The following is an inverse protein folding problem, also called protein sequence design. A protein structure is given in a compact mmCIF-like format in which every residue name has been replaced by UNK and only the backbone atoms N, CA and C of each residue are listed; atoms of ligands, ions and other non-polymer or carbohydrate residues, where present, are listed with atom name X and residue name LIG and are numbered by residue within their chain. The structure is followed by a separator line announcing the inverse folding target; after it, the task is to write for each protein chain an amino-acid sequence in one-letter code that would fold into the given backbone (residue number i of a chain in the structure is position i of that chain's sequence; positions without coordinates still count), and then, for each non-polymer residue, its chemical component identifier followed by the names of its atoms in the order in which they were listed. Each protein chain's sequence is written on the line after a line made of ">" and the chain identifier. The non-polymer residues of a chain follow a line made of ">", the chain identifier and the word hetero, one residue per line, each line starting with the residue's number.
data_IF_882130074143
#
_entry.id   IF_882130074143
#
_cell.length_a   1.000
_cell.length_b   1.000
_cell.length_c   1.000
_cell.angle_alpha   90.00
_cell.angle_beta   90.00
_cell.angle_gamma   90.00
#
_symmetry.space_group_name_H-M   'P 1'
#
loop_
_entity.id
_entity.type
_entity.pdbx_description
1 polymer ?
#
# COMPACT_ATOMS: atom_id res chain seq x y z
N UNK A 1 -2.37 -37.02 36.40
CA UNK A 1 -3.19 -36.53 35.56
C UNK A 1 -3.02 -34.98 34.99
N UNK A 2 -3.35 -34.05 36.70
CA UNK A 2 -2.95 -32.49 36.56
C UNK A 2 -1.68 -31.88 35.92
N UNK A 3 -0.64 -32.58 35.67
CA UNK A 3 0.57 -31.72 35.04
C UNK A 3 0.11 -31.98 33.00
N UNK A 4 -0.21 -33.17 32.90
CA UNK A 4 -1.20 -33.14 31.15
C UNK A 4 -1.93 -32.21 30.90
N UNK A 5 -3.21 -31.94 32.08
CA UNK A 5 -4.21 -30.93 31.43
C UNK A 5 -3.76 -29.51 31.55
N UNK A 6 -2.76 -28.95 32.46
CA UNK A 6 -2.31 -27.76 32.70
C UNK A 6 -1.06 -27.80 31.45
N UNK A 7 -0.48 -28.39 31.03
CA UNK A 7 0.46 -28.39 29.43
C UNK A 7 -0.45 -28.08 28.72
N UNK A 8 -1.78 -28.70 28.59
CA UNK A 8 -2.33 -28.49 27.27
C UNK A 8 -3.11 -27.27 27.28
N UNK A 9 -3.40 -26.41 28.57
CA UNK A 9 -3.81 -25.38 28.34
C UNK A 9 -3.04 -24.04 27.86
N UNK A 10 -1.77 -24.00 28.24
CA UNK A 10 -0.61 -23.16 27.71
C UNK A 10 -1.23 -23.26 26.14
N UNK A 11 -0.85 -24.47 25.71
CA UNK A 11 -0.76 -24.64 23.96
C UNK A 11 -1.96 -24.15 23.85
N UNK A 12 -3.12 -24.73 23.95
CA UNK A 12 -4.56 -23.95 23.86
C UNK A 12 -4.07 -22.38 23.98
N UNK A 13 -4.00 -21.78 25.16
CA UNK A 13 -3.98 -20.51 24.64
C UNK A 13 -2.78 -19.90 23.69
N UNK A 14 -1.49 -20.45 23.37
CA UNK A 14 -1.14 -20.15 22.50
C UNK A 14 -1.55 -20.04 21.27
N UNK A 15 -2.54 -21.09 21.11
CA UNK A 15 -3.18 -21.71 19.80
C UNK A 15 -4.13 -20.58 19.67
N UNK A 16 -5.26 -20.01 20.56
CA UNK A 16 -6.10 -19.34 20.14
C UNK A 16 -5.73 -18.06 19.67
N UNK A 17 -4.54 -17.30 20.22
CA UNK A 17 -3.80 -16.48 19.97
C UNK A 17 -3.20 -15.99 18.86
N UNK A 18 -2.53 -17.29 18.14
CA UNK A 18 -1.98 -17.34 16.59
C UNK A 18 -3.03 -17.70 15.69
N UNK A 19 -4.16 -18.15 16.05
CA UNK A 19 -5.22 -18.00 15.42
C UNK A 19 -5.99 -16.37 14.97
N UNK A 20 -5.88 -15.90 16.10
CA UNK A 20 -6.37 -14.65 16.65
C UNK A 20 -5.50 -13.72 15.83
N UNK A 21 -4.11 -14.08 15.39
CA UNK A 21 -3.21 -13.27 14.38
C UNK A 21 -3.66 -13.60 13.25
N UNK A 22 -3.95 -15.06 12.88
CA UNK A 22 -4.37 -15.17 11.26
C UNK A 22 -6.06 -14.23 10.86
N UNK A 23 -6.61 -14.37 11.91
CA UNK A 23 -7.83 -13.85 11.84
C UNK A 23 -7.39 -11.97 11.17
N UNK A 24 -6.74 -11.35 12.50
CA UNK A 24 -6.40 -10.09 12.22
C UNK A 24 -5.57 -9.99 10.56
N UNK A 25 -4.65 -10.60 10.38
CA UNK A 25 -4.20 -10.44 8.95
C UNK A 25 -5.08 -11.17 7.86
N UNK A 26 -6.28 -11.87 7.53
CA UNK A 26 -6.91 -11.77 7.18
C UNK A 26 -8.05 -10.61 7.28
N UNK A 27 -8.35 -10.54 7.73
CA UNK A 27 -8.89 -9.10 7.82
C UNK A 27 -8.74 -7.49 7.26
N UNK A 28 -7.49 -7.56 7.46
CA UNK A 28 -6.20 -6.54 7.17
C UNK A 28 -6.21 -6.83 5.57
N UNK A 29 -5.95 -7.95 5.20
CA UNK A 29 -6.03 -8.42 3.58
C UNK A 29 -7.34 -8.04 3.19
N UNK A 30 -8.43 -7.91 3.64
CA UNK A 30 -9.66 -8.27 3.12
C UNK A 30 -9.72 -6.42 2.98
N UNK A 31 -9.49 -5.68 4.21
CA UNK A 31 -9.67 -4.23 3.59
C UNK A 31 -8.66 -3.69 2.87
N UNK A 32 -7.27 -4.34 2.53
CA UNK A 32 -6.67 -3.90 1.52
C UNK A 32 -7.15 -4.14 0.61
N UNK A 33 -7.63 -5.52 0.11
CA UNK A 33 -8.15 -5.62 -1.27
C UNK A 33 -9.47 -4.62 -1.34
N UNK A 34 -10.18 -4.59 -0.50
CA UNK A 34 -10.77 -3.33 -0.80
C UNK A 34 -10.22 -1.97 -1.39
N UNK A 35 -9.42 -1.44 -0.66
CA UNK A 35 -8.69 -0.52 -0.60
C UNK A 35 -7.54 -0.17 -2.14
N UNK A 36 -7.65 -1.17 -2.45
CA UNK A 36 -6.76 -1.37 -4.00
C UNK A 36 -7.44 -1.81 -5.16
N UNK A 37 -8.76 -2.27 -5.08
CA UNK A 37 -9.89 -2.55 -6.20
C UNK A 37 -9.71 -1.39 -6.92
N UNK A 38 -9.74 -0.10 -6.52
CA UNK A 38 -10.37 1.16 -7.65
C UNK A 38 -8.73 1.14 -8.89
N UNK A 39 -7.32 1.04 -7.65
CA UNK A 39 -6.43 1.02 -8.61
C UNK A 39 -6.21 -0.17 -9.85
N UNK A 40 -6.51 -1.16 -9.43
CA UNK A 40 -6.57 -2.50 -9.98
C UNK A 40 -7.55 -2.53 -11.26
N UNK A 41 -8.90 -1.90 -11.28
CA UNK A 41 -9.52 -1.32 -12.49
C UNK A 41 -9.24 -0.61 -13.03
N UNK A 42 -8.88 0.03 -12.48
CA UNK A 42 -8.08 1.72 -13.47
C UNK A 42 -6.79 0.84 -14.46
N UNK A 43 -6.05 0.14 -13.63
CA UNK A 43 -5.18 -0.42 -14.62
C UNK A 43 -5.62 -1.91 -15.39
N UNK A 44 -6.55 -2.23 -15.11
CA UNK A 44 -7.11 -3.05 -16.01
C UNK A 44 -7.50 -2.18 -17.30
N UNK A 45 -8.33 -1.37 -17.01
CA UNK A 45 -9.05 -0.50 -18.26
C UNK A 45 -8.09 0.43 -19.16
N UNK A 46 -6.98 0.69 -18.21
CA UNK A 46 -5.75 1.09 -19.71
C UNK A 46 -5.35 0.08 -19.71
N UNK A 47 -5.23 -0.75 -19.13
CA UNK A 47 -4.87 -2.13 -20.52
C UNK A 47 -5.94 -2.53 -21.82
N UNK A 48 -6.97 -2.27 -21.21
CA UNK A 48 -8.19 -2.12 -22.21
C UNK A 48 -7.72 -1.12 -23.57
N UNK A 49 -7.93 0.06 -23.08
CA UNK A 49 -7.48 1.15 -23.99
C UNK A 49 -6.57 1.06 -24.71
N UNK A 50 -5.30 0.38 -24.12
CA UNK A 50 -3.78 0.32 -24.74
C UNK A 50 -4.33 -0.42 -26.01
N UNK A 51 -5.27 -1.72 -25.89
CA UNK A 51 -5.45 -2.83 -27.09
C UNK A 51 -6.28 -2.35 -27.66
N UNK A 52 -7.44 -1.02 -27.42
CA UNK A 52 -7.93 -0.80 -28.38
C UNK A 52 -7.78 -0.06 -29.14
N UNK A 53 -6.72 1.06 -28.44
CA UNK A 53 -5.77 2.00 -29.16
C UNK A 53 -4.99 1.36 -30.46
N UNK A 54 -4.24 0.32 -30.21
CA UNK A 54 -4.16 -0.75 -31.31
C UNK A 54 -4.59 -1.07 -31.98
N UNK A 55 -5.47 -1.60 -31.57
CA UNK A 55 -6.04 -2.29 -32.73
C UNK A 55 -6.68 -1.45 -33.84
N UNK A 56 -7.00 -0.49 -33.44
CA UNK A 56 -7.48 1.10 -34.09
C UNK A 56 -6.13 1.75 -35.25
N UNK A 57 -5.41 1.92 -34.54
CA UNK A 57 -3.99 2.32 -35.61
C UNK A 57 -3.64 1.17 -36.75
N UNK A 58 -3.69 -0.15 -36.40
CA UNK A 58 -3.70 -1.42 -37.02
C UNK A 58 -4.63 -1.28 -37.60
N UNK A 59 -5.40 -1.38 -37.34
CA UNK A 59 -6.76 -0.97 -38.31
C UNK A 59 -7.07 -0.21 -39.49
N UNK A 60 -6.18 0.99 -39.58
CA UNK A 60 -6.13 2.59 -39.76
C UNK A 60 -5.84 2.53 -41.57
N UNK A 61 -6.46 1.26 -42.20
CA UNK A 61 -6.10 1.27 -43.48
C UNK A 61 -7.17 2.23 -44.18
N UNK A 62 -6.74 2.62 -45.82
CA UNK A 62 -7.23 3.08 -46.66
C UNK A 62 -9.00 2.94 -46.43
N UNK A 63 -9.00 1.11 -46.71
CA UNK A 63 -10.70 0.93 -46.81
C UNK A 63 -11.22 1.16 -45.21
N UNK A 64 -10.52 1.41 -43.83
CA UNK A 64 -11.31 1.55 -43.05
C UNK A 64 -11.65 3.33 -43.05
N UNK A 65 -10.43 4.52 -43.50
CA UNK A 65 -10.51 5.81 -43.56
C UNK A 65 -11.88 6.08 -44.48
N UNK A 66 -11.98 5.08 -45.65
CA UNK A 66 -13.21 5.11 -46.65
C UNK A 66 -14.26 5.13 -45.75
N UNK A 67 -14.50 3.95 -45.00
CA UNK A 67 -15.79 3.68 -44.18
C UNK A 67 -16.27 4.97 -42.97
N UNK A 68 -14.81 5.83 -42.65
CA UNK A 68 -14.78 6.98 -41.45
C UNK A 68 -15.53 7.78 -42.08
N UNK A 69 -14.84 7.95 -43.59
CA UNK A 69 -15.58 9.23 -44.67
C UNK A 69 -17.02 8.90 -44.90
N UNK A 70 -17.88 7.88 -45.30
CA UNK A 70 -18.86 7.62 -45.13
C UNK A 70 -19.93 8.48 -44.11
N UNK A 71 -19.32 7.29 -42.93
CA UNK A 71 -19.99 7.94 -41.90
C UNK A 71 -19.84 9.75 -41.47
N UNK A 72 -18.62 9.83 -41.42
CA UNK A 72 -18.29 11.68 -41.74
C UNK A 72 -19.17 12.29 -42.59
N UNK A 73 -19.83 11.62 -43.85
CA UNK A 73 -20.69 12.40 -44.75
C UNK A 73 -22.03 11.88 -44.41
N UNK A 74 -22.49 10.93 -43.27
CA UNK A 74 -23.70 10.93 -42.98
C UNK A 74 -24.11 11.97 -41.62
N UNK A 75 -23.20 12.06 -40.76
CA UNK A 75 -23.47 12.41 -40.02
C UNK A 75 -22.94 13.88 -40.04
N UNK A 76 -22.46 14.76 -41.19
CA UNK A 76 -22.42 15.98 -41.38
C UNK A 76 -24.15 16.56 -42.00
N UNK A 77 -24.92 15.12 -42.70
CA UNK A 77 -26.07 15.72 -43.22
C UNK A 77 -26.70 15.97 -42.20
N UNK A 78 -26.90 14.69 -40.85
CA UNK A 78 -28.22 15.14 -39.56
C UNK A 78 -27.68 16.72 -38.98
N UNK A 79 -26.05 16.48 -38.80
CA UNK A 79 -25.25 17.73 -38.11
C UNK A 79 -26.13 19.21 -39.26
N UNK A 80 -26.46 19.46 -40.42
CA UNK A 80 -26.89 20.33 -40.96
C UNK A 80 -28.65 20.59 -40.83
N UNK A 81 -29.00 19.30 -40.55
CA UNK A 81 -30.38 18.95 -40.39
C UNK A 81 -31.46 19.34 -39.20
N UNK A 82 -30.23 19.77 -37.95
CA UNK A 82 -30.21 19.77 -37.02
C UNK A 82 -31.40 21.21 -36.44
N UNK A 83 -32.14 20.78 -35.95
CA UNK A 83 -33.32 22.35 -35.32
C UNK A 83 -32.57 22.13 -33.51
N UNK A 84 -32.52 21.03 -33.14
CA UNK A 84 -32.62 21.12 -31.58
C UNK A 84 -30.98 21.08 -30.58
N UNK A 85 -31.02 21.53 -29.62
CA UNK A 85 -29.46 21.61 -28.30
C UNK A 85 -29.11 20.28 -28.78
N UNK A 86 -27.82 20.35 -28.09
CA UNK A 86 -26.95 19.20 -27.37
C UNK A 86 -27.49 18.66 -26.58
N UNK A 87 -27.46 17.51 -26.44
CA UNK A 87 -28.40 16.89 -25.57
C UNK A 87 -27.41 16.43 -24.14
N UNK A 88 -27.83 16.74 -22.67
CA UNK A 88 -26.60 16.47 -22.04
C UNK A 88 -26.52 14.58 -22.01
N UNK A 89 -24.94 14.57 -21.99
CA UNK A 89 -25.09 13.17 -21.87
C UNK A 89 -24.64 12.52 -20.68
N UNK A 90 -25.22 13.12 -19.58
CA UNK A 90 -25.20 12.62 -18.00
C UNK A 90 -26.61 13.21 -17.54
N UNK A 91 -27.43 13.48 -18.10
CA UNK A 91 -28.94 13.87 -17.82
C UNK A 91 -29.42 12.71 -17.06
N UNK A 92 -30.45 12.92 -15.92
CA UNK A 92 -31.27 11.93 -15.55
C UNK A 92 -31.67 11.24 -16.55
N UNK A 93 -32.56 11.09 -17.24
CA UNK A 93 -33.31 10.66 -18.19
C UNK A 93 -32.54 9.78 -18.93
N UNK A 94 -31.13 9.72 -19.36
CA UNK A 94 -29.93 8.83 -20.15
C UNK A 94 -29.52 8.27 -18.67
N UNK A 95 -29.15 8.86 -17.36
CA UNK A 95 -28.84 7.32 -16.56
C UNK A 95 -29.99 6.57 -16.35
N UNK A 96 -31.08 6.89 -15.90
CA UNK A 96 -32.13 5.69 -15.53
C UNK A 96 -32.38 4.64 -16.82
N UNK A 97 -32.28 5.19 -17.94
CA UNK A 97 -32.29 4.04 -18.75
C UNK A 97 -30.76 3.57 -19.01
N UNK A 98 -29.69 3.46 -18.14
CA UNK A 98 -28.47 3.15 -18.31
C UNK A 98 -28.34 1.84 -17.78
N UNK A 99 -28.61 0.71 -18.73
CA UNK A 99 -28.13 -0.64 -18.18
C UNK A 99 -26.74 -0.98 -18.67
N UNK A 100 -25.82 -1.21 -17.48
CA UNK A 100 -24.68 -0.83 -18.05
C UNK A 100 -24.42 -2.61 -18.49
N UNK A 101 -23.98 -2.83 -19.39
CA UNK A 101 -23.88 -4.40 -20.05
C UNK A 101 -22.36 -4.15 -20.18
N UNK A 102 -21.96 -5.50 -19.52
CA UNK A 102 -20.38 -6.08 -19.99
C UNK A 102 -20.32 -6.79 -21.49
N UNK A 103 -19.76 -5.72 -22.58
CA UNK A 103 -19.87 -6.31 -23.76
C UNK A 103 -18.04 -7.01 -23.74
N UNK A 104 -17.97 -7.61 -25.37
CA UNK A 104 -16.95 -8.24 -25.49
C UNK A 104 -15.86 -6.78 -25.55
N UNK A 105 -14.49 -7.33 -26.21
CA UNK A 105 -13.33 -6.45 -26.44
C UNK A 105 -13.68 -5.94 -28.04
N UNK A 106 -14.16 -6.99 -28.43
CA UNK A 106 -14.71 -6.48 -30.12
C UNK A 106 -15.74 -5.77 -30.28
N UNK A 107 -16.44 -5.51 -29.53
CA UNK A 107 -17.42 -4.52 -29.34
C UNK A 107 -17.30 -3.12 -29.02
N UNK A 108 -16.38 -3.29 -28.41
CA UNK A 108 -15.38 -1.87 -27.98
C UNK A 108 -14.53 -1.51 -29.34
N UNK A 109 -13.89 -2.53 -30.09
CA UNK A 109 -13.37 -1.88 -31.28
C UNK A 109 -13.88 -1.58 -32.34
N UNK A 110 -15.55 -1.89 -32.76
CA UNK A 110 -16.20 -1.59 -33.39
C UNK A 110 -16.77 -0.62 -33.28
N UNK A 111 -16.78 0.20 -32.28
CA UNK A 111 -17.84 1.80 -32.04
C UNK A 111 -16.39 3.00 -31.42
N UNK A 112 -15.35 2.10 -31.64
CA UNK A 112 -14.27 3.24 -31.87
C UNK A 112 -14.22 3.85 -32.80
N UNK A 113 -14.25 5.31 -32.98
CA UNK A 113 -13.72 5.93 -33.99
C UNK A 113 -13.09 7.12 -34.18
N UNK A 114 -12.00 7.08 -32.83
CA UNK A 114 -10.53 7.74 -32.54
C UNK A 114 -9.47 7.86 -31.05
N UNK A 115 -9.17 8.22 -31.13
CA UNK A 115 -8.54 8.48 -30.00
C UNK A 115 -8.45 10.11 -29.61
N UNK A 116 -8.52 9.98 -28.13
CA UNK A 116 -8.11 11.36 -27.88
C UNK A 116 -6.55 11.58 -26.49
N UNK A 117 -5.94 12.30 -27.19
CA UNK A 117 -4.63 12.24 -26.08
C UNK A 117 -4.78 13.39 -25.28
N UNK A 118 -4.21 13.55 -23.84
CA UNK A 118 -4.34 14.64 -23.33
C UNK A 118 -2.81 14.76 -22.15
N UNK A 119 -1.85 15.04 -22.60
CA UNK A 119 -0.28 15.00 -21.97
C UNK A 119 0.03 15.31 -21.06
N UNK A 120 -0.41 16.93 -20.68
CA UNK A 120 -0.63 17.56 -19.53
C UNK A 120 -0.89 16.33 -18.01
N UNK A 121 -1.83 15.78 -18.50
CA UNK A 121 -2.57 15.13 -17.69
C UNK A 121 -2.20 13.27 -17.93
N UNK A 122 -1.40 13.23 -18.59
CA UNK A 122 -0.71 11.63 -19.30
C UNK A 122 -2.32 10.23 -19.26
N UNK A 123 -3.35 10.69 -19.82
CA UNK A 123 -4.49 10.42 -20.27
C UNK A 123 -4.57 10.06 -22.06
N UNK A 124 -4.74 8.70 -22.57
CA UNK A 124 -5.14 8.47 -23.66
C UNK A 124 -6.41 7.61 -23.75
N UNK A 125 -7.64 7.85 -24.11
CA UNK A 125 -8.70 7.38 -24.41
C UNK A 125 -9.41 6.98 -25.73
N UNK A 126 -10.18 5.79 -26.12
CA UNK A 126 -10.53 5.73 -27.48
C UNK A 126 -11.87 6.77 -27.61
N UNK A 127 -12.67 7.11 -28.07
CA UNK A 127 -13.14 8.04 -28.53
C UNK A 127 -14.39 6.65 -29.21
N UNK A 128 -15.13 6.65 -28.71
CA UNK A 128 -16.30 5.62 -28.94
C UNK A 128 -17.60 6.79 -29.72
N UNK A 129 -18.56 5.89 -30.60
CA UNK A 129 -19.60 6.92 -31.42
C UNK A 129 -20.96 7.35 -30.63
N UNK A 130 -20.93 6.36 -29.48
CA UNK A 130 -21.96 6.41 -28.71
C UNK A 130 -22.21 6.85 -27.20
N UNK A 131 -22.87 8.14 -26.81
CA UNK A 131 -22.40 8.30 -25.64
C UNK A 131 -23.24 7.35 -24.27
N UNK A 132 -23.89 6.07 -24.53
CA UNK A 132 -23.90 5.25 -24.03
C UNK A 132 -23.50 4.97 -22.74
N UNK A 133 -24.07 4.73 -21.51
CA UNK A 133 -23.52 4.17 -19.86
C UNK A 133 -21.90 3.09 -20.22
N UNK A 134 -22.55 2.42 -21.34
CA UNK A 134 -21.41 0.77 -21.54
C UNK A 134 -19.90 1.11 -22.08
N UNK A 135 -20.09 2.23 -22.74
CA UNK A 135 -19.26 3.26 -23.54
C UNK A 135 -18.43 4.52 -22.52
N UNK A 136 -19.08 5.10 -21.82
CA UNK A 136 -18.56 6.14 -20.92
C UNK A 136 -17.84 6.06 -19.69
N UNK A 137 -18.34 4.98 -19.61
CA UNK A 137 -17.50 4.16 -18.51
C UNK A 137 -16.06 3.56 -18.45
N UNK A 138 -16.16 3.42 -19.82
CA UNK A 138 -15.38 2.89 -20.63
C UNK A 138 -13.71 3.74 -20.96
N UNK A 139 -14.41 4.80 -21.75
CA UNK A 139 -13.66 5.50 -22.10
C UNK A 139 -14.08 7.17 -22.72
N UNK A 140 -13.99 7.38 -23.61
CA UNK A 140 -14.46 8.92 -24.41
C UNK A 140 -15.46 8.95 -25.24
N UNK A 141 -16.55 9.99 -25.21
CA UNK A 141 -17.65 9.03 -26.24
C UNK A 141 -17.79 10.59 -26.77
N UNK A 142 -17.97 10.76 -28.32
CA UNK A 142 -18.23 11.51 -29.06
C UNK A 142 -20.07 11.89 -29.08
N UNK A 143 -20.43 13.33 -29.08
CA UNK A 143 -21.64 13.69 -28.58
C UNK A 143 -22.05 13.58 -30.04
N UNK A 144 -23.19 12.94 -29.96
CA UNK A 144 -24.30 12.51 -31.06
C UNK A 144 -24.71 14.14 -31.60
N UNK A 145 -24.60 14.14 -32.84
CA UNK A 145 -25.11 15.89 -33.34
C UNK A 145 -24.00 17.01 -32.76
N UNK A 146 -22.87 16.56 -32.01
CA UNK A 146 -21.94 17.91 -32.29
C UNK A 146 -21.04 17.50 -33.78
N UNK A 147 -20.39 18.45 -34.33
CA UNK A 147 -19.59 18.16 -35.32
C UNK A 147 -18.56 16.72 -35.61
N UNK A 148 -18.61 16.05 -36.16
CA UNK A 148 -17.86 14.62 -35.74
C UNK A 148 -16.55 15.44 -35.96
N UNK A 149 -15.15 14.46 -35.40
CA UNK A 149 -14.05 14.85 -34.95
C UNK A 149 -13.09 14.74 -36.07
N UNK A 150 -13.09 15.07 -37.00
CA UNK A 150 -12.43 15.34 -38.24
C UNK A 150 -11.77 16.69 -38.08
N UNK A 151 -12.28 18.18 -37.89
CA UNK A 151 -12.16 18.96 -37.63
C UNK A 151 -12.64 20.03 -39.12
N UNK A 152 -11.93 21.05 -39.21
CA UNK A 152 -12.51 22.06 -40.07
C UNK A 152 -12.99 23.68 -39.52
N UNK A 153 -13.04 24.05 -40.91
CA UNK A 153 -13.59 25.76 -40.59
C UNK A 153 -15.06 25.16 -40.43
N UNK A 154 -15.48 26.08 -39.21
CA UNK A 154 -17.32 26.25 -39.28
C UNK A 154 -17.74 24.91 -38.15
N UNK A 155 -16.53 24.38 -37.93
CA UNK A 155 -16.99 22.96 -36.98
C UNK A 155 -16.95 22.95 -35.08
N UNK A 156 -17.52 22.37 -34.59
CA UNK A 156 -17.65 22.20 -33.05
C UNK A 156 -17.31 20.68 -32.31
N UNK A 157 -17.05 20.24 -32.26
CA UNK A 157 -16.84 19.17 -31.73
C UNK A 157 -17.33 18.44 -30.51
N UNK A 158 -17.88 17.66 -29.77
CA UNK A 158 -17.82 17.39 -28.43
C UNK A 158 -17.84 16.57 -28.13
N UNK A 159 -16.92 15.95 -26.99
CA UNK A 159 -16.31 14.86 -26.52
C UNK A 159 -16.41 14.75 -24.94
N UNK A 160 -16.82 13.35 -24.71
CA UNK A 160 -17.50 13.96 -23.29
C UNK A 160 -17.18 12.40 -22.60
N UNK A 161 -16.43 12.14 -21.05
CA UNK A 161 -16.33 11.22 -20.55
C UNK A 161 -16.64 11.53 -19.38
N UNK A 162 -16.34 10.42 -18.20
CA UNK A 162 -16.95 10.65 -16.96
C UNK A 162 -15.91 11.11 -16.03
N UNK A 163 -16.26 11.83 -15.00
CA UNK A 163 -14.86 12.34 -13.93
C UNK A 163 -15.31 11.86 -12.85
N UNK A 164 -14.09 10.87 -12.20
CA UNK A 164 -14.59 10.30 -10.87
C UNK A 164 -14.69 8.80 -10.57
N UNK A 165 -15.09 8.27 -11.73
CA UNK A 165 -15.48 6.91 -11.08
C UNK A 165 -14.39 6.16 -10.37
N UNK A 166 -15.16 5.21 -9.75
CA UNK A 166 -14.45 4.56 -8.67
C UNK A 166 -13.45 3.11 -9.56
N UNK A 167 -14.22 2.89 -10.57
CA UNK A 167 -13.57 2.17 -12.14
C UNK A 167 -12.23 2.35 -12.54
N UNK A 168 -12.26 4.22 -13.42
CA UNK A 168 -11.57 4.38 -14.07
C UNK A 168 -11.28 5.82 -14.19
N UNK A 169 -10.23 6.44 -14.55
CA UNK A 169 -9.50 7.68 -14.28
C UNK A 169 -10.25 8.33 -15.52
N UNK A 170 -10.47 8.32 -16.76
CA UNK A 170 -11.42 8.91 -17.55
C UNK A 170 -10.52 10.55 -17.67
N UNK A 171 -11.92 11.64 -17.91
CA UNK A 171 -11.55 12.61 -17.53
C UNK A 171 -11.38 13.38 -16.09
N UNK A 172 -11.20 12.43 -15.03
CA UNK A 172 -11.31 12.86 -13.90
C UNK A 172 -10.21 13.87 -13.39
N UNK A 173 -9.14 14.14 -14.07
CA UNK A 173 -8.02 15.53 -14.10
C UNK A 173 -8.45 16.42 -14.74
N UNK A 174 -9.30 16.76 -15.48
CA UNK A 174 -9.78 17.32 -17.31
C UNK A 174 -9.47 18.41 -16.46
N UNK A 175 -10.20 19.24 -15.17
CA UNK A 175 -9.53 20.61 -14.17
C UNK A 175 -8.23 20.98 -14.20
N UNK A 176 -6.82 19.67 -14.21
CA UNK A 176 -5.76 20.54 -14.37
C UNK A 176 -5.48 21.40 -15.83
N UNK A 177 -6.45 21.12 -16.68
CA UNK A 177 -6.18 21.95 -18.05
C UNK A 177 -5.94 23.47 -17.83
N UNK A 178 -5.50 23.81 -18.39
CA UNK A 178 -5.11 25.60 -18.31
C UNK A 178 -5.39 25.88 -19.65
N UNK A 179 -5.39 27.50 -20.11
CA UNK A 179 -5.35 28.14 -21.01
C UNK A 179 -4.33 27.87 -21.78
N UNK A 180 -3.55 27.19 -23.10
CA UNK A 180 -2.55 27.51 -23.43
C UNK A 180 -2.12 25.75 -23.81
N UNK A 181 -2.67 24.99 -22.80
CA UNK A 181 -2.12 23.11 -22.65
C UNK A 181 -3.22 23.02 -24.03
N UNK A 182 -2.26 21.50 -24.69
CA UNK A 182 -3.03 21.24 -26.11
C UNK A 182 -3.31 19.52 -25.41
N UNK A 183 -4.21 19.35 -26.48
CA UNK A 183 -5.20 17.67 -27.12
C UNK A 183 -4.75 17.37 -27.87
N UNK A 184 -4.64 16.26 -28.56
CA UNK A 184 -4.64 15.97 -29.83
C UNK A 184 -5.68 14.48 -29.95
N UNK A 185 -6.42 15.01 -30.58
CA UNK A 185 -7.58 13.65 -31.60
C UNK A 185 -6.77 13.26 -32.57
N UNK A 186 -7.01 12.04 -32.78
CA UNK A 186 -6.61 11.05 -33.40
C UNK A 186 -7.48 10.54 -34.23
N UNK A 187 -7.94 10.66 -35.66
CA UNK A 187 -8.96 10.00 -36.45
C UNK A 187 -8.59 9.40 -37.79
N UNK A 188 -8.73 8.31 -38.06
CA UNK A 188 -7.96 7.72 -39.05
C UNK A 188 -6.13 7.39 -38.65
N UNK A 189 -5.75 8.09 -39.97
CA UNK A 189 -4.25 8.74 -39.97
C UNK A 189 -4.19 9.64 -39.58
N UNK A 190 -5.06 10.84 -39.11
CA UNK A 190 -5.04 12.14 -39.10
C UNK A 190 -4.69 12.68 -37.64
N UNK A 191 -3.79 13.31 -37.09
CA UNK A 191 -3.69 13.89 -35.51
C UNK A 191 -3.82 15.33 -35.35
N UNK A 192 -4.98 15.49 -35.29
CA UNK A 192 -5.69 17.21 -34.78
C UNK A 192 -5.13 17.67 -34.06
N UNK A 193 -4.33 18.66 -32.93
CA UNK A 193 -3.95 19.13 -32.40
C UNK A 193 -4.69 20.40 -32.07
N UNK A 194 -5.64 20.79 -30.84
CA UNK A 194 -6.20 21.78 -30.32
C UNK A 194 -5.65 22.02 -29.01
N UNK A 195 -5.20 23.57 -29.38
CA UNK A 195 -4.59 24.78 -28.26
C UNK A 195 -5.82 25.19 -27.23
N UNK A 196 -5.60 24.61 -25.86
CA UNK A 196 -7.61 24.93 -24.52
C UNK A 196 -7.17 26.48 -25.05
N UNK A 197 -8.19 27.24 -25.38
CA UNK A 197 -8.43 28.50 -25.47
C UNK A 197 -9.39 28.94 -24.19
N UNK A 198 -10.60 28.27 -23.95
CA UNK A 198 -11.52 28.57 -22.81
C UNK A 198 -11.89 27.48 -22.13
N UNK A 199 -12.38 27.63 -20.67
CA UNK A 199 -12.63 27.05 -19.60
C UNK A 199 -13.68 27.60 -19.02
N UNK A 200 -14.86 26.78 -19.11
CA UNK A 200 -16.05 26.95 -18.75
C UNK A 200 -16.66 25.64 -17.55
N UNK A 201 -17.63 26.20 -16.90
CA UNK A 201 -18.24 25.86 -15.56
C UNK A 201 -20.06 25.85 -16.00
N UNK A 202 -20.71 25.35 -16.95
CA UNK A 202 -22.04 25.63 -17.23
C UNK A 202 -22.99 24.31 -16.41
N UNK A 203 -24.40 24.73 -16.37
CA UNK A 203 -25.61 23.70 -16.09
C UNK A 203 -25.74 23.03 -17.26
N UNK A 204 -26.30 21.21 -16.54
CA UNK A 204 -26.22 20.59 -17.73
C UNK A 204 -26.96 20.97 -19.13
N UNK A 205 -28.18 22.13 -18.45
CA UNK A 205 -28.63 22.65 -19.84
C UNK A 205 -28.72 23.68 -20.53
N UNK A 206 -27.45 23.77 -20.30
CA UNK A 206 -27.08 25.51 -20.84
C UNK A 206 -25.97 24.60 -21.94
N UNK A 207 -26.35 24.64 -23.19
CA UNK A 207 -25.43 24.55 -24.33
C UNK A 207 -25.08 25.48 -25.54
N UNK A 208 -24.81 26.48 -24.57
CA UNK A 208 -24.85 27.91 -25.55
C UNK A 208 -23.03 27.43 -26.01
N UNK A 209 -22.44 27.38 -25.22
CA UNK A 209 -20.81 26.76 -25.35
C UNK A 209 -20.52 26.38 -26.37
N UNK A 210 -21.26 24.63 -26.59
CA UNK A 210 -21.27 23.99 -27.70
C UNK A 210 -21.31 24.33 -28.89
N UNK A 211 -21.87 25.10 -29.07
CA UNK A 211 -22.09 25.92 -30.32
C UNK A 211 -21.32 25.99 -31.45
N UNK A 212 -21.53 25.58 -32.85
CA UNK A 212 -20.48 26.21 -33.76
C UNK A 212 -20.27 27.36 -33.84
N UNK A 213 -19.00 28.26 -34.30
CA UNK A 213 -18.54 29.78 -34.16
C UNK A 213 -18.10 29.62 -35.21
N UNK A 214 -18.57 30.54 -36.09
CA UNK A 214 -18.37 30.62 -37.47
C UNK A 214 -16.96 31.23 -37.42
N UNK A 215 -16.16 30.81 -38.48
CA UNK A 215 -14.50 31.05 -39.08
C UNK A 215 -13.68 29.82 -38.12
N UNK A 216 -14.27 29.30 -37.17
CA UNK A 216 -13.12 28.49 -36.31
C UNK A 216 -13.42 26.77 -35.91
N UNK A 217 -12.40 26.20 -36.08
CA UNK A 217 -12.63 24.43 -35.78
C UNK A 217 -12.12 24.37 -34.08
N UNK A 218 -13.02 24.07 -33.58
CA UNK A 218 -13.62 23.65 -31.97
C UNK A 218 -13.56 22.10 -31.58
N UNK A 219 -12.58 21.87 -30.81
CA UNK A 219 -13.13 20.65 -30.06
C UNK A 219 -13.59 21.30 -28.19
N UNK A 220 -14.43 20.51 -27.82
CA UNK A 220 -15.15 20.73 -26.34
C UNK A 220 -14.41 19.27 -25.83
N UNK A 221 -13.62 19.29 -24.84
CA UNK A 221 -13.57 18.52 -23.54
C UNK A 221 -15.11 18.73 -22.60
N UNK A 222 -15.45 17.71 -22.51
CA UNK A 222 -17.11 17.79 -21.52
C UNK A 222 -16.92 16.61 -20.36
N UNK A 223 -17.28 17.09 -19.29
CA UNK A 223 -17.09 16.28 -18.15
C UNK A 223 -17.95 16.88 -16.82
N UNK A 224 -18.27 15.80 -15.98
CA UNK A 224 -19.22 16.17 -14.72
C UNK A 224 -18.26 16.99 -13.70
N UNK A 225 -18.97 18.31 -12.76
CA UNK A 225 -18.71 18.77 -11.91
C UNK A 225 -19.23 19.20 -10.95
N UNK A 226 -19.08 19.66 -10.01
CA UNK A 226 -17.77 19.31 -8.78
C UNK A 226 -17.60 18.20 -8.46
N UNK A 227 -16.10 17.61 -8.35
CA UNK A 227 -15.85 16.42 -8.20
C UNK A 227 -17.10 16.11 -7.21
N UNK A 228 -17.18 14.55 -7.82
CA UNK A 228 -18.59 13.78 -6.42
C UNK A 228 -19.81 14.09 -6.43
N UNK A 229 -19.80 15.43 -7.16
CA UNK A 229 -21.28 15.93 -6.65
C UNK A 229 -22.55 16.19 -8.22
N UNK A 230 -21.27 16.32 -9.13
CA UNK A 230 -22.01 16.42 -10.53
C UNK A 230 -23.07 17.42 -10.97
N UNK A 231 -23.31 18.41 -10.19
CA UNK A 231 -24.60 19.28 -10.47
C UNK A 231 -24.42 19.78 -12.38
N UNK A 232 -22.79 20.20 -12.08
CA UNK A 232 -22.31 21.26 -13.74
C UNK A 232 -21.77 20.34 -14.60
N UNK A 233 -21.16 20.89 -15.63
CA UNK A 233 -20.61 20.66 -16.79
C UNK A 233 -19.08 21.14 -16.91
N UNK A 234 -18.21 21.25 -16.77
CA UNK A 234 -16.85 21.44 -16.73
C UNK A 234 -16.72 21.30 -18.62
N UNK A 235 -16.48 21.92 -19.20
CA UNK A 235 -15.93 22.39 -20.77
C UNK A 235 -14.66 22.67 -20.94
N UNK A 236 -13.94 22.17 -21.27
CA UNK A 236 -12.25 22.67 -21.92
C UNK A 236 -12.55 22.47 -23.63
N UNK A 237 -12.48 24.14 -23.85
CA UNK A 237 -12.74 24.17 -25.33
C UNK A 237 -11.20 24.68 -26.08
N UNK A 238 -10.21 23.52 -26.79
CA UNK A 238 -9.57 24.04 -27.62
C UNK A 238 -9.88 24.52 -29.09
N UNK A 239 -9.07 25.60 -29.63
CA UNK A 239 -8.87 25.51 -30.92
C UNK A 239 -8.09 24.95 -31.63
N UNK A 240 -8.17 24.65 -32.98
CA UNK A 240 -7.55 24.21 -33.48
C UNK A 240 -5.82 25.31 -33.80
N UNK A 241 -4.69 24.00 -33.78
CA UNK A 241 -3.64 24.64 -33.65
C UNK A 241 -2.25 23.75 -34.80
N UNK A 242 -1.60 24.59 -35.60
CA UNK A 242 -0.81 23.53 -35.88
C UNK A 242 0.26 23.36 -35.29
N UNK A 243 0.82 23.47 -33.90
CA UNK A 243 1.53 23.17 -33.09
C UNK A 243 1.01 21.50 -32.60
N UNK A 244 1.58 20.97 -33.31
CA UNK A 244 1.47 19.53 -33.03
C UNK A 244 2.77 18.82 -32.07
N UNK A 245 2.21 18.37 -30.97
CA UNK A 245 3.67 18.04 -29.86
C UNK A 245 4.08 17.10 -30.24
N UNK A 246 5.00 16.26 -30.49
CA UNK A 246 5.59 14.97 -30.67
C UNK A 246 4.69 14.10 -30.62
N UNK A 247 3.95 13.46 -31.58
CA UNK A 247 2.89 12.40 -30.92
C UNK A 247 3.67 10.99 -30.39
N UNK A 248 4.93 10.91 -31.28
CA UNK A 248 5.88 9.45 -30.75
C UNK A 248 6.39 10.03 -29.16
N UNK A 249 6.75 10.82 -29.09
CA UNK A 249 7.04 11.34 -27.64
C UNK A 249 6.17 11.19 -26.64
N UNK A 250 4.76 12.19 -27.18
CA UNK A 250 4.26 11.83 -26.51
C UNK A 250 3.08 10.19 -26.09
N UNK A 251 3.24 9.91 -26.62
CA UNK A 251 2.41 8.24 -26.81
C UNK A 251 3.48 7.37 -25.74
N UNK A 252 4.84 7.67 -26.34
CA UNK A 252 5.66 7.03 -24.88
C UNK A 252 5.95 7.38 -23.74
N UNK A 253 5.70 8.94 -23.48
CA UNK A 253 5.33 9.10 -21.73
C UNK A 253 4.51 8.68 -21.37
N UNK A 254 3.16 8.80 -22.00
CA UNK A 254 1.96 8.07 -21.65
C UNK A 254 2.01 6.75 -21.18
N UNK A 255 2.47 5.78 -22.43
CA UNK A 255 2.77 4.92 -21.70
C UNK A 255 3.62 4.21 -20.61
N UNK A 256 4.86 4.80 -20.83
CA UNK A 256 5.88 4.70 -19.80
C UNK A 256 5.60 5.33 -18.31
N UNK A 257 4.68 6.15 -17.91
CA UNK A 257 3.14 6.42 -16.99
C UNK A 257 2.59 5.12 -16.35
N UNK A 258 2.10 5.09 -17.64
CA UNK A 258 0.71 4.11 -16.95
C UNK A 258 1.94 3.16 -16.75
N UNK A 259 2.81 2.08 -17.30
CA UNK A 259 3.64 0.78 -17.32
C UNK A 259 4.33 1.46 -15.94
N UNK A 260 4.86 2.97 -15.80
CA UNK A 260 5.78 3.12 -13.80
C UNK A 260 4.31 2.76 -13.25
N UNK A 261 2.85 3.37 -12.73
CA UNK A 261 2.09 3.29 -12.42
C UNK A 261 1.61 2.12 -11.83
N UNK A 262 1.61 1.05 -12.85
CA UNK A 262 1.08 -0.43 -13.03
C UNK A 262 1.89 -0.98 -12.11
N UNK A 263 3.44 -0.80 -12.45
CA UNK A 263 4.37 -1.46 -11.84
C UNK A 263 4.66 -1.09 -10.47
N UNK A 264 4.44 -0.10 -9.93
CA UNK A 264 4.21 0.57 -8.23
C UNK A 264 2.95 -0.13 -7.67
N UNK A 265 1.73 -0.50 -8.32
CA UNK A 265 1.13 -1.10 -8.13
C UNK A 265 1.45 -2.51 -7.36
N UNK A 266 1.51 -3.72 -8.21
CA UNK A 266 2.10 -5.04 -8.43
C UNK A 266 3.47 -4.89 -7.23
N UNK A 267 3.82 -4.12 -7.03
CA UNK A 267 5.35 -4.12 -6.59
C UNK A 267 4.64 -3.94 -4.94
N UNK A 268 4.21 -2.93 -4.59
CA UNK A 268 2.76 -2.64 -3.15
C UNK A 268 2.57 -4.11 -3.01
N UNK A 269 1.71 -4.41 -3.59
CA UNK A 269 0.98 -5.72 -3.17
C UNK A 269 1.86 -7.22 -2.77
N UNK A 270 3.00 -6.87 -3.55
CA UNK A 270 3.65 -8.47 -3.38
C UNK A 270 4.79 -7.73 -2.17
N UNK A 271 5.04 -6.38 -1.92
CA UNK A 271 5.69 -6.23 -0.20
C UNK A 271 4.33 -6.49 0.53
N UNK A 272 3.80 -5.83 0.37
CA UNK A 272 2.37 -6.27 1.34
C UNK A 272 2.26 -7.74 1.61
N UNK A 273 2.04 -8.35 0.84
CA UNK A 273 1.68 -10.28 1.05
C UNK A 273 3.34 -10.34 1.64
N UNK A 274 4.61 -10.35 1.19
CA UNK A 274 5.43 -10.71 1.76
C UNK A 274 5.73 -10.28 3.48
N UNK A 275 5.59 -9.27 3.66
CA UNK A 275 5.15 -8.97 4.98
C UNK A 275 4.17 -9.22 5.83
N UNK A 276 3.06 -9.36 5.17
CA UNK A 276 2.01 -10.26 6.03
C UNK A 276 2.56 -11.98 6.43
N UNK A 277 3.28 -12.44 5.45
CA UNK A 277 4.19 -13.77 5.24
C UNK A 277 5.07 -14.11 6.37
N UNK A 278 5.84 -12.85 6.05
CA UNK A 278 6.79 -12.56 7.46
C UNK A 278 6.49 -12.82 8.58
N UNK A 279 5.48 -11.82 9.10
CA UNK A 279 4.98 -11.74 10.33
C UNK A 279 4.24 -12.87 10.44
N UNK A 280 3.55 -13.83 9.64
CA UNK A 280 2.71 -15.00 10.15
C UNK A 280 4.04 -16.12 10.43
N UNK A 281 5.57 -16.26 10.03
CA UNK A 281 6.26 -16.58 10.21
C UNK A 281 6.83 -16.83 11.63
N UNK A 282 7.07 -15.30 11.88
CA UNK A 282 7.47 -15.00 13.38
C UNK A 282 6.46 -15.30 14.20
N UNK A 283 5.27 -15.26 13.81
CA UNK A 283 3.77 -15.62 14.73
C UNK A 283 4.10 -17.50 15.00
N UNK A 284 4.58 -17.80 13.96
CA UNK A 284 4.67 -19.02 14.24
C UNK A 284 5.62 -19.81 14.77
N UNK A 285 6.78 -19.57 14.73
CA UNK A 285 8.14 -19.53 15.28
C UNK A 285 7.74 -19.17 16.84
N UNK A 286 7.02 -18.00 17.01
CA UNK A 286 6.81 -17.82 18.39
C UNK A 286 5.44 -18.61 19.35
N UNK A 287 5.05 -19.59 18.55
CA UNK A 287 4.15 -20.37 18.56
C UNK A 287 4.98 -21.86 19.22
N UNK A 288 5.55 -22.39 17.66
CA UNK A 288 6.55 -23.58 17.86
C UNK A 288 7.64 -23.14 19.28
N UNK A 289 8.15 -21.97 19.52
CA UNK A 289 8.80 -21.93 20.90
C UNK A 289 8.26 -22.07 22.14
N UNK A 290 7.04 -21.10 21.96
CA UNK A 290 6.25 -21.62 23.31
C UNK A 290 5.47 -22.95 23.84
N UNK A 291 5.41 -23.63 23.00
CA UNK A 291 5.19 -25.25 22.92
C UNK A 291 6.03 -26.26 23.63
N UNK A 292 7.63 -25.36 23.18
CA UNK A 292 8.04 -26.62 23.70
C UNK A 292 8.57 -26.41 25.10
N UNK A 293 9.53 -26.99 26.31
CA UNK A 293 9.79 -26.79 27.80
C UNK A 293 11.23 -26.99 27.87
N UNK A 294 11.83 -26.11 28.26
CA UNK A 294 13.28 -25.75 28.11
C UNK A 294 13.74 -25.46 30.01
N UNK A 295 15.03 -26.19 30.37
CA UNK A 295 15.66 -25.93 31.61
C UNK A 295 16.53 -25.01 31.60
N UNK A 296 16.32 -23.87 32.43
CA UNK A 296 17.10 -22.85 32.50
C UNK A 296 18.14 -23.28 33.69
N UNK A 297 19.27 -23.31 33.45
CA UNK A 297 20.94 -23.68 34.30
C UNK A 297 21.87 -22.90 34.18
N UNK A 298 22.03 -21.69 35.29
CA UNK A 298 23.14 -20.91 34.95
C UNK A 298 24.42 -21.32 36.79
N UNK A 299 25.34 -21.04 36.27
CA UNK A 299 26.20 -20.54 37.34
C UNK A 299 26.34 -19.23 37.91
N UNK A 300 26.31 -18.74 39.10
CA UNK A 300 26.87 -18.02 39.56
C UNK A 300 28.09 -17.52 40.58
N UNK A 301 29.10 -16.85 39.75
CA UNK A 301 30.57 -16.70 40.68
C UNK A 301 30.52 -15.65 40.77
N UNK A 302 31.63 -14.67 41.91
CA UNK A 302 31.81 -14.01 41.97
C UNK A 302 33.62 -13.69 41.07
N UNK A 303 33.68 -12.33 40.91
CA UNK A 303 34.40 -12.75 39.94
C UNK A 303 36.41 -11.93 40.50
N UNK A 304 36.20 -11.59 42.24
CA UNK A 304 37.12 -11.00 43.05
C UNK A 304 37.68 -12.36 43.26
N UNK A 305 37.57 -13.65 43.40
CA UNK A 305 38.18 -14.45 44.03
C UNK A 305 38.82 -15.57 43.23
N UNK A 306 40.29 -15.25 42.68
CA UNK A 306 40.67 -16.74 42.07
C UNK A 306 40.25 -17.97 42.30
N UNK A 307 39.34 -18.35 42.95
CA UNK A 307 38.88 -19.77 43.23
C UNK A 307 37.46 -19.91 42.82
N UNK A 308 36.52 -19.48 42.15
CA UNK A 308 35.22 -19.56 41.32
C UNK A 308 34.46 -19.83 42.42
N UNK A 309 34.40 -18.81 43.46
CA UNK A 309 33.40 -18.77 44.76
C UNK A 309 32.17 -18.95 44.24
N UNK A 310 31.36 -19.66 44.13
CA UNK A 310 29.72 -18.90 43.89
C UNK A 310 29.52 -18.21 45.08
N UNK A 311 28.12 -17.11 44.54
CA UNK A 311 27.36 -16.10 45.36
C UNK A 311 26.62 -17.12 46.04
N UNK A 312 27.19 -17.98 47.12
CA UNK A 312 26.16 -18.62 48.09
C UNK A 312 25.03 -17.55 48.75
N UNK A 313 23.54 -18.27 48.95
CA UNK A 313 22.59 -17.39 49.60
C UNK A 313 21.99 -16.12 48.71
N UNK A 314 22.15 -15.93 47.50
CA UNK A 314 21.75 -15.45 46.49
C UNK A 314 20.21 -15.82 46.27
N UNK A 315 19.39 -15.38 46.25
CA UNK A 315 17.79 -15.98 45.41
C UNK A 315 17.71 -14.60 44.38
N UNK A 316 17.12 -15.19 43.25
CA UNK A 316 16.47 -14.97 42.13
C UNK A 316 15.10 -15.25 42.15
N UNK A 317 14.24 -14.10 41.45
CA UNK A 317 12.95 -14.01 40.90
C UNK A 317 12.97 -13.98 39.67
N UNK A 318 11.65 -15.00 39.07
CA UNK A 318 11.83 -14.81 37.77
C UNK A 318 10.23 -14.04 37.74
N UNK A 319 10.34 -13.02 36.31
CA UNK A 319 9.55 -12.11 35.76
C UNK A 319 9.04 -12.17 34.16
N UNK A 320 7.76 -11.79 34.04
CA UNK A 320 7.71 -11.41 32.46
C UNK A 320 8.10 -10.40 31.71
N UNK A 321 8.18 -10.80 30.42
CA UNK A 321 9.10 -9.74 29.68
C UNK A 321 9.60 -8.65 29.76
N UNK A 322 7.86 -7.52 30.81
CA UNK A 322 8.10 -6.35 30.61
C UNK A 322 8.92 -6.31 32.16
N UNK A 323 9.30 -7.48 33.13
CA UNK A 323 9.84 -7.26 34.28
C UNK A 323 8.48 -6.68 35.48
N UNK A 324 7.45 -7.08 35.49
CA UNK A 324 6.35 -6.12 35.71
C UNK A 324 5.17 -6.84 36.91
N UNK A 325 5.50 -8.13 36.57
CA UNK A 325 4.82 -9.69 37.39
C UNK A 325 5.42 -10.63 37.17
N UNK A 326 5.73 -11.26 38.88
CA UNK A 326 6.08 -12.76 38.79
C UNK A 326 5.34 -13.51 38.33
N UNK A 327 6.26 -14.23 37.73
CA UNK A 327 5.88 -15.97 36.54
C UNK A 327 5.38 -16.78 38.03
N UNK A 328 4.46 -17.56 37.65
CA UNK A 328 4.01 -18.30 39.07
C UNK A 328 4.13 -19.43 38.36
N UNK A 329 4.17 -20.43 39.63
CA UNK A 329 4.10 -22.42 39.68
C UNK A 329 3.28 -22.51 40.48
N UNK A 330 2.04 -23.09 40.19
CA UNK A 330 1.39 -23.64 40.72
C UNK A 330 0.94 -22.54 41.86
N UNK A 331 0.41 -21.28 41.36
CA UNK A 331 0.23 -20.24 42.65
C UNK A 331 1.31 -19.16 43.35
N UNK A 332 2.45 -19.59 43.35
CA UNK A 332 3.45 -19.49 44.20
C UNK A 332 4.42 -18.71 42.76
N UNK A 333 5.01 -17.64 43.41
CA UNK A 333 5.98 -17.11 42.62
C UNK A 333 7.44 -17.84 42.40
N UNK A 334 7.98 -17.82 41.29
CA UNK A 334 9.09 -19.04 40.88
C UNK A 334 10.22 -17.94 41.47
N UNK A 335 11.08 -18.17 42.33
CA UNK A 335 11.98 -17.58 43.53
C UNK A 335 13.18 -19.17 43.24
N UNK A 336 14.36 -18.84 43.04
CA UNK A 336 15.36 -19.75 43.18
C UNK A 336 16.65 -19.28 43.91
N UNK A 337 17.46 -20.28 44.86
CA UNK A 337 18.39 -20.16 45.78
C UNK A 337 19.46 -20.72 45.07
N UNK A 338 20.59 -20.09 45.04
CA UNK A 338 21.63 -20.80 44.42
C UNK A 338 22.21 -21.95 45.24
N UNK A 339 22.66 -23.03 44.48
CA UNK A 339 22.83 -24.01 45.21
C UNK A 339 24.41 -24.44 46.10
N UNK A 340 24.61 -24.51 47.19
CA UNK A 340 25.60 -24.42 48.36
C UNK A 340 26.81 -24.86 48.05
N UNK A 341 26.44 -26.18 47.27
CA UNK A 341 27.72 -26.53 46.87
C UNK A 341 28.57 -26.71 45.66
N UNK A 342 27.59 -26.51 44.36
CA UNK A 342 27.75 -26.41 42.88
C UNK A 342 28.13 -24.66 42.35
N UNK A 343 27.25 -24.06 43.33
CA UNK A 343 26.50 -22.39 42.31
C UNK A 343 25.70 -22.56 41.18
N UNK A 344 24.79 -24.00 41.17
CA UNK A 344 24.23 -23.74 40.17
C UNK A 344 22.44 -23.83 40.60
N UNK A 345 22.17 -22.49 39.43
CA UNK A 345 20.76 -22.29 39.91
C UNK A 345 19.86 -22.95 38.49
N UNK A 346 18.72 -24.09 39.03
CA UNK A 346 18.20 -24.73 38.36
C UNK A 346 16.99 -24.69 38.20
N UNK A 347 16.21 -23.68 37.07
CA UNK A 347 14.73 -23.66 36.84
C UNK A 347 14.53 -24.86 35.67
N UNK A 348 13.13 -25.84 36.10
CA UNK A 348 13.33 -26.68 35.39
C UNK A 348 12.25 -26.52 34.57
N UNK A 349 11.38 -26.70 33.44
CA UNK A 349 10.05 -26.76 32.24
C UNK A 349 9.69 -25.26 32.10
N UNK A 350 10.81 -24.46 31.89
CA UNK A 350 9.70 -23.01 31.41
C UNK A 350 9.37 -23.17 30.02
N UNK A 351 8.42 -22.76 30.01
CA UNK A 351 7.76 -22.86 28.58
C UNK A 351 8.68 -21.85 27.98
N UNK A 352 9.16 -21.37 26.74
CA UNK A 352 9.88 -20.99 25.37
C UNK A 352 9.59 -19.59 25.42
N UNK A 353 9.36 -18.94 26.54
CA UNK A 353 8.93 -17.61 26.44
C UNK A 353 10.18 -16.42 26.40
N UNK A 354 10.31 -15.17 26.58
CA UNK A 354 11.19 -14.21 27.36
C UNK A 354 10.56 -13.71 29.08
N UNK A 355 11.61 -13.93 29.64
CA UNK A 355 11.67 -13.65 30.96
C UNK A 355 12.38 -12.43 31.23
N UNK A 356 12.73 -12.22 32.63
CA UNK A 356 13.59 -11.08 33.42
C UNK A 356 14.24 -12.11 34.40
N UNK A 357 14.95 -11.85 35.15
CA UNK A 357 15.50 -12.62 35.99
C UNK A 357 15.84 -10.86 36.90
N UNK A 358 15.52 -11.28 38.08
CA UNK A 358 15.83 -10.16 39.07
C UNK A 358 16.88 -10.97 40.29
N UNK A 359 17.41 -10.51 40.59
CA UNK A 359 18.07 -10.88 42.21
C UNK A 359 17.28 -10.20 43.59
N UNK A 360 16.63 -11.12 44.12
CA UNK A 360 15.32 -10.56 45.04
C UNK A 360 16.72 -10.66 46.44
N UNK A 361 17.58 -11.11 46.94
CA UNK A 361 18.44 -10.54 48.21
C UNK A 361 20.07 -11.46 47.46
N UNK A 362 20.81 -10.76 47.52
CA UNK A 362 22.24 -10.70 47.43
C UNK A 362 22.76 -10.56 49.32
N UNK A 363 23.85 -11.32 48.84
CA UNK A 363 24.28 -10.79 50.37
C UNK A 363 25.13 -9.62 50.66
N UNK A 364 25.12 -9.16 51.98
CA UNK A 364 25.47 -7.50 51.99
C UNK A 364 27.17 -7.10 51.61
N UNK A 365 27.73 -8.28 51.12
CA UNK A 365 29.27 -7.59 50.49
C UNK A 365 29.36 -7.96 49.47
N UNK A 366 28.41 -7.71 48.27
CA UNK A 366 27.96 -7.56 47.02
C UNK A 366 27.35 -6.77 45.82
N UNK A 367 27.61 -6.24 45.15
CA UNK A 367 26.97 -5.50 44.09
C UNK A 367 25.65 -6.29 43.72
N UNK A 368 24.60 -4.46 43.76
CA UNK A 368 23.20 -5.04 43.47
C UNK A 368 23.08 -6.22 41.72
N UNK A 369 22.96 -6.73 41.24
CA UNK A 369 23.14 -7.48 40.39
C UNK A 369 22.44 -7.01 39.45
N UNK A 370 23.20 -6.62 37.62
CA UNK A 370 21.99 -6.37 36.94
C UNK A 370 20.58 -7.31 36.53
N UNK A 371 19.93 -6.46 36.28
CA UNK A 371 18.17 -7.50 35.76
C UNK A 371 18.89 -8.15 34.52
N UNK A 372 18.83 -9.31 34.53
CA UNK A 372 19.06 -10.18 32.94
C UNK A 372 17.58 -10.78 32.37
N UNK A 373 17.73 -10.77 31.04
CA UNK A 373 16.68 -10.79 30.02
C UNK A 373 17.20 -12.63 30.07
N UNK A 374 16.17 -13.49 29.97
CA UNK A 374 16.07 -15.05 29.44
C UNK A 374 15.08 -14.92 28.34
N UNK A 375 15.59 -15.91 27.26
CA UNK A 375 15.21 -16.01 25.94
C UNK A 375 15.52 -17.40 24.96
N UNK A 376 14.80 -18.19 24.42
CA UNK A 376 15.59 -18.75 23.04
C UNK A 376 15.62 -17.59 22.19
N UNK A 377 16.81 -18.46 21.39
CA UNK A 377 17.30 -17.78 20.41
C UNK A 377 16.20 -18.00 18.98
N UNK A 378 16.74 -19.51 19.10
CA UNK A 378 16.52 -20.46 17.56
C UNK A 378 15.61 -21.24 18.21
N UNK A 379 14.84 -21.77 17.06
CA UNK A 379 13.83 -23.06 17.59
C UNK A 379 14.36 -24.33 18.09
N UNK A 380 15.52 -24.77 17.32
CA UNK A 380 16.02 -26.17 17.99
C UNK A 380 17.09 -25.74 18.81
N UNK A 381 17.52 -25.00 19.66
CA UNK A 381 17.97 -24.36 20.70
C UNK A 381 17.35 -25.67 21.72
N UNK A 382 17.99 -26.05 22.66
CA UNK A 382 17.94 -26.72 24.05
C UNK A 382 18.15 -26.10 25.29
N UNK A 383 18.39 -25.04 25.41
CA UNK A 383 19.01 -24.21 26.62
C UNK A 383 18.68 -23.10 26.18
N UNK A 384 17.78 -22.15 27.58
CA UNK A 384 17.62 -20.89 27.45
C UNK A 384 18.85 -19.76 27.45
N UNK A 385 18.88 -19.32 26.42
CA UNK A 385 20.22 -17.45 26.92
C UNK A 385 20.26 -16.81 27.81
N UNK A 386 20.56 -16.58 28.74
CA UNK A 386 20.93 -15.17 29.78
C UNK A 386 21.72 -14.20 29.13
N UNK A 387 21.24 -13.03 29.01
CA UNK A 387 22.40 -12.12 28.52
C UNK A 387 21.54 -11.02 29.23
N UNK A 388 22.46 -9.67 29.78
CA UNK A 388 22.25 -8.45 30.50
C UNK A 388 21.27 -7.34 30.23
N UNK A 389 20.06 -7.31 30.57
CA UNK A 389 19.19 -5.71 30.14
C UNK A 389 19.86 -4.95 29.60
N UNK A 390 20.90 -4.16 29.92
CA UNK A 390 21.94 -2.95 29.76
C UNK A 390 23.45 -3.67 29.47
N UNK A 391 23.82 -2.97 28.33
CA UNK A 391 24.87 -3.20 27.97
C UNK A 391 26.08 -2.52 28.91
N UNK A 392 26.70 -3.74 29.29
CA UNK A 392 27.82 -3.86 30.36
C UNK A 392 28.64 -4.17 30.49
N UNK A 393 30.10 -3.84 30.49
CA UNK A 393 31.44 -3.76 30.38
C UNK A 393 31.90 -4.99 30.67
N UNK A 394 32.58 -5.67 29.77
CA UNK A 394 32.87 -7.62 30.08
C UNK A 394 33.71 -7.56 30.96
N UNK A 395 34.39 -6.52 32.14
CA UNK A 395 34.97 -6.36 33.02
C UNK A 395 33.65 -6.32 34.33
N UNK A 396 32.68 -6.32 33.64
CA UNK A 396 31.03 -6.43 34.86
C UNK A 396 29.83 -7.33 34.46
N UNK A 397 30.19 -8.08 33.09
CA UNK A 397 29.50 -9.18 32.85
C UNK A 397 30.21 -9.99 31.75
N UNK A 398 30.53 -11.35 32.33
CA UNK A 398 31.15 -12.29 31.19
C UNK A 398 30.34 -13.60 31.12
N UNK A 399 29.84 -14.11 30.10
CA UNK A 399 29.57 -15.34 29.82
C UNK A 399 29.99 -16.65 28.88
N UNK A 400 29.78 -17.64 29.68
CA UNK A 400 30.71 -18.61 28.50
C UNK A 400 29.94 -19.62 28.77
N UNK A 401 30.06 -20.86 27.46
CA UNK A 401 29.41 -21.83 27.37
C UNK A 401 30.31 -22.52 27.82
N UNK A 402 29.89 -23.59 28.46
CA UNK A 402 30.80 -24.92 29.00
C UNK A 402 30.20 -26.09 29.54
N UNK A 403 30.36 -27.29 28.58
CA UNK A 403 29.46 -28.66 28.51
C UNK A 403 27.98 -28.28 28.75
N UNK A 404 27.61 -27.24 27.27
CA UNK A 404 25.70 -26.96 27.20
C UNK A 404 25.51 -26.62 28.83
N UNK A 405 26.64 -25.99 29.72
CA UNK A 405 25.77 -25.25 30.92
C UNK A 405 26.14 -23.25 30.63
N UNK A 406 25.45 -22.40 31.23
CA UNK A 406 26.07 -21.45 30.64
C UNK A 406 26.32 -20.89 32.12
N UNK A 407 27.75 -20.57 32.18
CA UNK A 407 27.97 -19.95 33.30
C UNK A 407 28.09 -18.47 33.26
N UNK A 408 27.86 -17.88 33.97
CA UNK A 408 27.70 -16.40 34.05
C UNK A 408 28.50 -16.20 35.51
N UNK A 409 29.68 -15.30 34.84
CA UNK A 409 30.25 -14.56 35.33
C UNK A 409 29.76 -12.68 35.81
N UNK A 410 29.69 -12.23 37.60
CA UNK A 410 29.30 -11.39 37.19
C UNK A 410 30.66 -10.44 38.02
N UNK A 411 31.39 -9.74 38.02
CA UNK A 411 32.58 -8.65 38.38
C UNK A 411 31.78 -7.58 39.26
N UNK A 412 32.79 -7.57 40.41
CA UNK A 412 32.45 -6.07 40.73
C UNK A 412 33.57 -5.41 40.37
N UNK A 413 32.78 -3.71 40.32
CA UNK A 413 33.93 -3.06 39.80
C UNK A 413 34.00 -2.48 41.16
N UNK A 414 35.26 -2.56 42.31
CA UNK A 414 34.91 -1.66 43.94
C UNK A 414 34.06 -0.69 43.75
N UNK A 415 33.44 0.03 45.03
CA UNK A 415 33.41 1.68 44.96
C UNK A 415 34.67 2.06 45.41
N UNK A 416 35.68 1.46 45.86
CA UNK A 416 36.70 2.09 45.91
C UNK A 416 37.54 2.76 45.29
N UNK A 417 37.21 2.65 44.08
CA UNK A 417 38.24 3.34 42.43
C UNK A 417 37.42 4.17 42.50
N UNK A 418 36.62 4.74 42.68
CA UNK A 418 35.64 6.02 42.45
C UNK A 418 35.49 6.84 43.63
N UNK A 419 36.27 6.83 44.55
CA UNK A 419 36.36 7.54 46.13
C UNK A 419 37.60 8.09 45.88
N UNK A 420 38.43 8.19 44.69
CA UNK A 420 39.63 9.68 44.66
C UNK A 420 38.66 10.27 43.44
N UNK A 421 38.10 11.19 43.97
CA UNK A 421 37.89 12.61 43.18
C UNK A 421 37.83 13.74 44.65
N UNK A 422 39.02 14.14 44.54
CA UNK A 422 39.55 15.48 45.59
C UNK A 422 38.17 16.00 45.58
N UNK A 423 38.21 16.89 46.98
CA UNK A 423 36.88 17.96 47.00
C UNK A 423 38.05 18.46 48.11
N UNK A 424 39.00 19.73 47.71
CA UNK A 424 39.31 20.68 47.87
C UNK A 424 38.32 21.68 48.28
N UNK A 425 38.32 22.04 50.17
CA UNK A 425 37.99 23.65 50.55
C UNK A 425 37.34 23.34 51.96
N UNK A 426 38.89 24.12 52.91
CA UNK A 426 38.34 24.86 53.94
C UNK A 426 37.77 24.41 54.93
N UNK A 427 38.62 24.30 56.34
CA UNK A 427 38.25 24.69 57.58
C UNK A 427 38.35 26.50 57.50
N UNK A 428 37.07 26.81 59.06
CA UNK A 428 37.55 28.61 59.40
C UNK A 428 39.09 28.94 59.46
#
# INVERSE_FOLDING_TARGET
>A
MARKKKKNGIKRNAMKQFVFKIFLVLAFLVFFSITIYPFVTDALNNLLDTAILHHYQDKATNAYQKAQEEKYEEESKKERLRTRALEDPFSEESLENAEVKTHSTEFYFEHTIGVVYIPKIKQQLPIFDSTKEDFLSKGAAWLAYSSFPKGGVDRHTVISAHRGLPTASLFTDLDKLERGDVFVIMVGKEHLAYKVVDINIVKPEDTSKTRIQKGRDLTTLLTCTPYMVNTHRLLVTGERTTLLPDTQKMTEDIDKYQLLKQFGLVSGVVMTLSLCIIYLYYALLTLLIRGNRYDLTFRVFDRDHALEIPLYATTFGLYDKKGKRTIKRNGEPIICQVDEETGVVHIPNLPGMKYRLKALYVPETHYPLPEMKIFVDKRRDKIMQIKPRRKLKQSQFTQKRVNKMLHVWIGAKSLDAIRKVEVKGYEK
#
